data_IF_665701771343
#
_entry.id   IF_665701771343
#
_cell.length_a   1.000
_cell.length_b   1.000
_cell.length_c   1.000
_cell.angle_alpha   90.00
_cell.angle_beta   90.00
_cell.angle_gamma   90.00
#
_symmetry.space_group_name_H-M   'P 1'
#
loop_
_entity.id
_entity.type
_entity.pdbx_description
1 polymer ?
#
# COMPACT_ATOMS: atom_id res chain seq x y z
N UNK A 1 0.18 33.73 -14.82
CA UNK A 1 0.46 32.06 -14.01
C UNK A 1 -0.37 30.92 -13.87
N UNK A 2 -1.83 30.93 -14.02
CA UNK A 2 -2.52 29.71 -14.05
C UNK A 2 -2.70 28.47 -15.66
N UNK A 3 -2.29 29.92 -16.44
CA UNK A 3 -2.38 29.38 -18.06
C UNK A 3 -1.04 29.00 -18.19
N UNK A 4 0.26 29.46 -17.31
CA UNK A 4 1.70 28.54 -17.83
C UNK A 4 1.50 27.15 -17.29
N UNK A 5 1.13 27.62 -16.11
CA UNK A 5 1.03 26.18 -15.33
C UNK A 5 0.26 24.85 -15.60
N UNK A 6 -0.94 25.28 -16.39
CA UNK A 6 -1.86 24.43 -17.43
C UNK A 6 -0.83 23.88 -18.34
N UNK A 7 -0.02 25.34 -18.82
CA UNK A 7 0.82 24.63 -20.43
C UNK A 7 1.34 23.73 -19.63
N UNK A 8 1.91 23.82 -18.88
CA UNK A 8 3.21 22.66 -18.23
C UNK A 8 2.43 21.29 -18.01
N UNK A 9 1.81 21.41 -17.44
CA UNK A 9 1.06 20.13 -17.33
C UNK A 9 0.45 19.46 -19.22
N UNK A 10 0.06 19.96 -19.71
CA UNK A 10 -0.33 19.58 -21.36
C UNK A 10 0.73 19.06 -21.67
N UNK A 11 2.32 20.09 -21.72
CA UNK A 11 3.37 19.17 -22.17
C UNK A 11 3.95 18.05 -21.71
N UNK A 12 3.68 17.88 -20.71
CA UNK A 12 4.11 16.75 -19.59
C UNK A 12 3.10 15.30 -20.60
N UNK A 13 1.67 15.62 -20.17
CA UNK A 13 0.90 14.93 -20.46
C UNK A 13 1.21 14.34 -21.64
N UNK A 14 1.19 15.22 -22.68
CA UNK A 14 1.77 14.87 -24.35
C UNK A 14 2.60 14.09 -24.34
N UNK A 15 3.80 14.26 -23.35
CA UNK A 15 5.06 13.54 -23.40
C UNK A 15 5.01 12.49 -22.89
N UNK A 16 3.78 12.43 -21.78
CA UNK A 16 3.90 10.87 -21.31
C UNK A 16 2.48 9.91 -22.52
N UNK A 17 1.72 10.65 -23.25
CA UNK A 17 1.26 9.86 -23.70
C UNK A 17 1.93 9.49 -24.95
N UNK A 18 3.08 10.37 -25.85
CA UNK A 18 3.98 9.45 -26.82
C UNK A 18 5.18 8.35 -26.14
N UNK A 19 5.90 8.53 -24.99
CA UNK A 19 6.32 7.66 -24.69
C UNK A 19 5.54 6.47 -24.10
N UNK A 20 4.30 6.43 -23.57
CA UNK A 20 3.52 5.09 -23.54
C UNK A 20 3.48 3.99 -25.03
N UNK A 21 3.31 5.30 -26.40
CA UNK A 21 3.07 4.97 -27.53
C UNK A 21 4.33 4.39 -28.15
N UNK A 22 5.33 4.32 -27.12
CA UNK A 22 6.90 3.74 -27.55
C UNK A 22 7.31 2.67 -26.85
N UNK A 23 6.24 2.02 -25.99
CA UNK A 23 7.02 0.97 -25.19
C UNK A 23 6.78 -0.43 -25.74
N UNK A 24 7.84 -0.93 -26.18
CA UNK A 24 7.90 -1.97 -26.80
C UNK A 24 8.10 -3.54 -26.25
N UNK A 25 8.97 -4.32 -26.75
CA UNK A 25 8.96 -5.71 -26.39
C UNK A 25 10.21 -5.54 -25.42
N UNK A 26 11.20 -4.67 -25.64
CA UNK A 26 12.16 -4.58 -24.92
C UNK A 26 11.88 -4.10 -23.39
N UNK A 27 10.61 -3.45 -23.31
CA UNK A 27 10.10 -3.42 -21.92
C UNK A 27 9.83 -4.36 -20.98
N UNK A 28 8.93 -5.82 -22.26
CA UNK A 28 8.67 -6.81 -21.36
C UNK A 28 9.74 -7.59 -20.87
N UNK A 29 10.45 -7.48 -22.21
CA UNK A 29 12.38 -8.00 -21.58
C UNK A 29 12.80 -8.21 -20.92
N UNK A 30 13.11 -7.04 -20.40
CA UNK A 30 12.94 -5.93 -19.07
C UNK A 30 12.98 -6.42 -17.71
N UNK A 31 11.21 -6.61 -17.64
CA UNK A 31 11.02 -6.87 -16.81
C UNK A 31 11.31 -8.41 -16.61
N UNK A 32 11.14 -9.17 -17.71
CA UNK A 32 11.18 -10.76 -17.72
C UNK A 32 12.56 -10.85 -16.79
N UNK A 33 13.96 -9.88 -17.27
CA UNK A 33 15.32 -10.78 -17.00
C UNK A 33 15.51 -10.01 -15.87
N UNK A 34 14.69 -9.22 -14.80
CA UNK A 34 14.45 -8.57 -13.38
C UNK A 34 13.88 -9.72 -12.55
N UNK A 35 12.26 -10.17 -13.29
CA UNK A 35 12.11 -11.97 -12.71
C UNK A 35 12.87 -12.71 -12.36
N UNK A 36 13.77 -12.62 -13.17
CA UNK A 36 14.89 -14.21 -13.58
C UNK A 36 15.80 -14.15 -12.72
N UNK A 37 16.51 -12.43 -12.33
CA UNK A 37 17.52 -12.12 -11.62
C UNK A 37 17.66 -12.87 -10.25
N UNK A 38 18.67 -13.38 -9.65
CA UNK A 38 18.89 -13.79 -8.54
C UNK A 38 19.97 -12.78 -7.78
N UNK A 39 19.79 -11.43 -8.21
CA UNK A 39 20.33 -10.41 -7.62
C UNK A 39 19.11 -9.08 -7.26
N UNK A 40 20.18 -8.34 -7.00
CA UNK A 40 19.11 -6.61 -7.10
C UNK A 40 18.98 -6.08 -8.26
N UNK A 41 18.37 -5.01 -8.03
CA UNK A 41 17.74 -4.21 -9.63
C UNK A 41 18.78 -2.92 -9.16
N UNK A 42 19.89 -2.36 -9.49
CA UNK A 42 20.89 -1.10 -9.11
C UNK A 42 20.57 0.04 -10.02
N UNK A 43 20.07 0.98 -9.56
CA UNK A 43 19.38 1.91 -10.22
C UNK A 43 20.18 3.37 -10.29
N UNK A 44 20.73 3.24 -11.43
CA UNK A 44 22.10 4.59 -10.86
C UNK A 44 21.45 5.71 -11.98
N UNK A 45 22.23 7.02 -11.62
CA UNK A 45 21.90 8.31 -12.61
C UNK A 45 22.16 9.26 -12.06
N UNK A 46 22.69 10.44 -13.03
CA UNK A 46 23.26 11.73 -12.44
C UNK A 46 22.64 12.87 -12.25
N UNK A 47 22.68 13.94 -11.66
CA UNK A 47 21.60 14.68 -11.54
C UNK A 47 20.22 14.91 -11.30
N UNK A 48 19.26 15.25 -11.88
CA UNK A 48 17.84 15.70 -11.64
C UNK A 48 17.78 13.74 -12.25
N UNK A 49 18.10 13.18 -13.47
CA UNK A 49 17.73 11.77 -13.40
C UNK A 49 18.22 10.66 -12.18
N UNK A 50 19.09 11.31 -11.31
CA UNK A 50 19.82 10.89 -10.41
C UNK A 50 19.08 10.85 -9.38
N UNK A 51 18.19 11.57 -8.85
CA UNK A 51 16.89 12.26 -8.05
C UNK A 51 15.47 11.32 -8.29
N UNK A 52 15.50 11.05 -9.50
CA UNK A 52 14.11 10.38 -10.08
C UNK A 52 14.68 8.69 -9.72
N UNK A 53 16.00 8.65 -10.24
CA UNK A 53 16.53 7.01 -10.00
C UNK A 53 16.56 6.75 -8.38
N UNK A 54 16.36 7.60 -7.42
CA UNK A 54 16.13 7.45 -5.78
C UNK A 54 14.80 7.11 -5.54
N UNK A 55 13.85 7.91 -6.18
CA UNK A 55 12.53 7.51 -6.31
C UNK A 55 12.28 6.10 -6.49
N UNK A 56 12.76 5.41 -7.94
CA UNK A 56 12.60 5.09 -8.54
C UNK A 56 13.23 3.22 -7.35
N UNK A 57 14.05 3.81 -7.36
CA UNK A 57 14.75 2.82 -6.92
C UNK A 57 13.71 2.51 -5.20
N UNK A 58 13.33 3.55 -4.59
CA UNK A 58 12.61 3.13 -3.43
C UNK A 58 11.35 2.49 -3.43
N UNK A 59 10.35 3.10 -4.58
CA UNK A 59 9.16 2.60 -5.32
C UNK A 59 9.82 1.13 -5.91
N UNK A 60 10.71 0.50 -5.87
CA UNK A 60 10.93 -0.68 -6.16
C UNK A 60 11.31 -1.94 -5.13
N UNK A 61 11.81 -1.25 -3.89
CA UNK A 61 12.16 -2.21 -2.83
C UNK A 61 10.84 -2.44 -2.03
N UNK A 62 9.82 -0.67 -1.50
CA UNK A 62 8.35 -0.73 -1.41
C UNK A 62 7.42 -1.69 -1.95
N UNK A 63 7.55 -2.42 -2.67
CA UNK A 63 6.68 -3.43 -4.06
C UNK A 63 7.48 -4.46 -4.14
N UNK A 64 8.26 -4.93 -3.94
CA UNK A 64 9.02 -6.37 -3.81
C UNK A 64 10.13 -6.52 -4.38
N UNK A 65 10.63 -5.36 -5.24
CA UNK A 65 11.91 -5.68 -6.31
C UNK A 65 12.76 -5.50 -5.46
N UNK A 66 13.96 -6.22 -4.52
CA UNK A 66 15.12 -5.31 -4.09
C UNK A 66 16.02 -4.55 -4.98
N UNK A 67 16.17 -3.34 -4.37
CA UNK A 67 16.74 -2.05 -5.07
C UNK A 67 17.46 -0.82 -4.44
N UNK A 68 18.73 -0.65 -4.92
CA UNK A 68 19.20 0.62 -3.89
C UNK A 68 19.54 1.41 -5.52
N UNK A 69 20.06 2.77 -5.06
CA UNK A 69 20.39 3.60 -6.08
C UNK A 69 22.00 4.08 -5.86
N UNK A 70 23.10 3.67 -7.11
CA UNK A 70 24.38 3.87 -7.06
C UNK A 70 24.70 5.08 -8.03
N UNK A 71 25.51 6.14 -7.11
CA UNK A 71 25.42 6.89 -7.63
C UNK A 71 26.56 7.12 -8.68
N UNK A 72 26.91 7.38 -9.96
CA UNK A 72 27.67 7.23 -11.16
C UNK A 72 29.20 7.68 -10.35
N UNK A 73 29.39 9.04 -9.59
CA UNK A 73 30.33 9.55 -9.36
C UNK A 73 31.31 8.87 -8.48
N UNK A 74 30.38 8.25 -7.31
CA UNK A 74 30.97 7.48 -6.32
C UNK A 74 31.21 5.75 -6.56
N UNK A 75 30.58 5.25 -7.73
CA UNK A 75 31.10 4.07 -8.09
C UNK A 75 32.50 3.58 -8.40
N UNK A 76 33.43 4.62 -9.15
CA UNK A 76 34.52 4.41 -9.81
C UNK A 76 35.42 5.32 -8.37
N UNK A 77 35.05 5.41 -7.33
CA UNK A 77 35.50 5.43 -6.31
C UNK A 77 35.00 4.43 -4.74
N UNK A 78 34.75 3.43 -5.38
CA UNK A 78 34.41 1.98 -4.50
C UNK A 78 32.96 1.40 -4.49
N UNK A 79 31.80 2.35 -4.69
CA UNK A 79 30.98 1.88 -4.69
C UNK A 79 30.57 0.43 -5.81
N UNK A 80 31.01 0.52 -7.06
CA UNK A 80 31.09 -0.35 -7.90
C UNK A 80 31.25 -2.00 -7.07
N UNK A 81 32.23 -2.07 -6.06
CA UNK A 81 32.32 -3.16 -5.47
C UNK A 81 31.06 -3.60 -4.90
N UNK A 82 30.21 -3.23 -4.81
CA UNK A 82 28.50 -3.29 -4.00
C UNK A 82 27.64 -4.08 -5.30
N UNK A 83 28.31 -4.00 -6.47
CA UNK A 83 27.26 -4.40 -7.80
C UNK A 83 27.62 -5.87 -7.77
N UNK A 84 27.32 -6.65 -7.67
CA UNK A 84 27.20 -8.39 -7.47
C UNK A 84 26.78 -8.53 -8.99
N UNK A 85 27.43 -10.13 -9.18
CA UNK A 85 27.53 -11.06 -10.39
C UNK A 85 26.09 -11.02 -11.17
N UNK A 86 25.36 -11.17 -10.07
CA UNK A 86 23.83 -11.58 -10.80
C UNK A 86 22.75 -10.51 -10.17
N UNK A 87 23.68 -8.85 -10.25
CA UNK A 87 22.72 -7.97 -9.89
C UNK A 87 22.56 -7.62 -11.46
N UNK A 88 21.13 -6.33 -11.95
CA UNK A 88 20.79 -5.90 -12.92
C UNK A 88 21.03 -4.61 -13.01
N UNK A 89 21.57 -3.97 -13.74
CA UNK A 89 21.76 -2.21 -13.71
C UNK A 89 21.08 -1.50 -14.35
N UNK A 90 19.90 -0.75 -13.90
CA UNK A 90 18.74 0.22 -14.28
C UNK A 90 19.42 1.45 -14.53
N UNK A 91 20.18 2.13 -15.72
CA UNK A 91 20.71 3.41 -15.91
C UNK A 91 19.95 4.59 -16.98
N UNK A 92 20.11 5.40 -16.09
CA UNK A 92 19.25 6.28 -15.95
C UNK A 92 19.97 7.79 -16.85
N UNK A 93 19.93 8.36 -18.02
CA UNK A 93 20.67 9.06 -18.88
C UNK A 93 19.66 9.56 -20.19
N UNK A 94 18.72 10.79 -19.96
CA UNK A 94 17.86 11.41 -20.86
C UNK A 94 18.82 11.33 -22.51
N UNK A 95 20.01 12.08 -22.14
CA UNK A 95 21.01 12.26 -23.40
C UNK A 95 21.45 10.97 -23.61
N UNK A 96 21.62 9.54 -22.96
CA UNK A 96 22.46 8.67 -22.75
C UNK A 96 24.15 8.97 -23.74
N UNK A 97 24.62 10.32 -23.43
CA UNK A 97 25.56 10.68 -23.36
C UNK A 97 26.23 11.25 -22.22
N UNK A 98 25.87 10.93 -20.93
CA UNK A 98 26.34 11.71 -19.97
C UNK A 98 28.04 10.84 -19.56
N UNK A 99 28.99 11.29 -19.52
CA UNK A 99 30.34 10.68 -19.02
C UNK A 99 30.82 10.15 -18.05
N UNK A 100 29.84 10.26 -16.66
CA UNK A 100 30.17 9.08 -15.61
C UNK A 100 29.46 8.26 -15.73
N UNK A 101 28.26 8.22 -16.65
CA UNK A 101 27.40 7.23 -16.64
C UNK A 101 28.25 6.11 -17.78
N UNK A 102 28.81 6.57 -18.91
CA UNK A 102 29.97 5.74 -20.03
C UNK A 102 30.57 5.72 -19.49
N UNK A 103 31.13 5.85 -18.48
CA UNK A 103 32.73 5.22 -17.76
C UNK A 103 32.10 3.71 -17.44
N UNK A 104 30.91 3.64 -16.75
CA UNK A 104 30.07 2.50 -16.27
C UNK A 104 30.45 1.34 -17.61
N UNK A 105 30.14 1.40 -18.65
CA UNK A 105 29.52 0.44 -19.59
C UNK A 105 30.70 -0.41 -19.61
N UNK A 106 32.44 0.21 -19.60
CA UNK A 106 33.27 -1.08 -19.50
C UNK A 106 33.41 -1.89 -18.79
N UNK A 107 32.78 -1.52 -17.06
CA UNK A 107 33.28 -2.35 -16.31
C UNK A 107 32.11 -3.26 -16.35
N UNK A 108 30.54 -3.05 -16.34
CA UNK A 108 29.07 -3.66 -16.80
C UNK A 108 29.19 -4.90 -17.81
N UNK A 109 30.42 -4.33 -18.83
CA UNK A 109 30.18 -5.58 -19.72
C UNK A 109 31.70 -6.52 -19.43
N UNK A 110 32.53 -6.18 -18.63
CA UNK A 110 33.95 -6.88 -18.11
C UNK A 110 33.01 -7.51 -17.28
N UNK A 111 32.29 -7.20 -15.80
CA UNK A 111 31.37 -7.74 -15.08
C UNK A 111 30.64 -8.57 -15.84
N UNK A 112 29.86 -8.61 -16.68
CA UNK A 112 28.84 -9.22 -17.47
C UNK A 112 27.40 -9.45 -16.44
N UNK A 113 27.30 -8.03 -16.11
CA UNK A 113 26.11 -7.72 -15.45
C UNK A 113 24.93 -7.14 -16.76
N UNK A 114 24.10 -7.68 -16.81
CA UNK A 114 22.88 -7.29 -17.59
C UNK A 114 22.48 -5.68 -17.56
N UNK A 115 22.37 -4.53 -18.45
CA UNK A 115 22.24 -3.04 -18.18
C UNK A 115 20.82 -2.60 -18.95
N UNK A 116 19.87 -2.33 -18.44
CA UNK A 116 18.91 -1.12 -19.05
C UNK A 116 18.71 -0.29 -18.95
N UNK A 117 19.36 0.61 -20.00
CA UNK A 117 19.35 1.60 -20.28
C UNK A 117 17.63 2.97 -20.59
N UNK A 118 17.46 3.83 -19.91
CA UNK A 118 16.74 4.57 -20.13
C UNK A 118 17.24 5.91 -20.54
N UNK A 119 16.29 6.14 -22.09
CA UNK A 119 17.19 7.66 -21.88
C UNK A 119 16.40 7.89 -23.55
N UNK A 120 16.27 8.77 -23.66
CA UNK A 120 15.22 10.00 -24.89
C UNK A 120 15.82 9.44 -26.36
N UNK A 121 17.14 8.90 -26.56
CA UNK A 121 17.94 9.03 -27.66
C UNK A 121 18.16 7.00 -28.03
N UNK A 122 17.13 6.83 -28.86
CA UNK A 122 17.77 5.15 -29.17
C UNK A 122 19.18 5.00 -29.71
N UNK A 123 19.44 6.65 -30.47
CA UNK A 123 20.67 6.14 -31.15
C UNK A 123 22.18 6.47 -30.19
N UNK A 124 21.60 6.71 -29.20
CA UNK A 124 22.87 7.77 -28.27
C UNK A 124 23.67 6.26 -27.51
N UNK A 125 25.28 6.57 -27.29
CA UNK A 125 26.19 5.59 -26.76
C UNK A 125 25.65 4.78 -25.58
N UNK A 126 24.99 4.95 -25.23
CA UNK A 126 24.57 4.32 -23.97
C UNK A 126 23.22 2.85 -24.34
N UNK A 127 22.46 3.79 -25.10
CA UNK A 127 21.43 2.66 -25.55
C UNK A 127 21.67 1.98 -26.53
N UNK A 128 22.80 1.96 -27.91
CA UNK A 128 23.65 1.33 -28.19
C UNK A 128 24.03 0.08 -27.39
N UNK A 129 24.85 0.31 -26.30
CA UNK A 129 25.48 -0.67 -25.68
C UNK A 129 25.27 -1.60 -24.31
N UNK A 130 23.56 -0.55 -23.79
CA UNK A 130 22.78 -1.56 -22.97
C UNK A 130 21.85 -3.31 -23.54
N UNK A 131 21.65 -3.85 -23.00
CA UNK A 131 21.29 -5.01 -23.01
C UNK A 131 19.79 -4.75 -23.62
N UNK A 132 18.72 -3.92 -23.02
CA UNK A 132 17.53 -3.40 -23.12
C UNK A 132 17.55 -2.00 -23.14
N UNK A 133 16.76 -1.56 -23.62
CA UNK A 133 16.92 0.23 -23.91
C UNK A 133 14.86 0.48 -24.07
N UNK A 134 15.18 1.54 -23.06
CA UNK A 134 13.60 1.98 -22.49
C UNK A 134 13.54 3.46 -22.84
N UNK A 135 13.10 3.72 -24.39
CA UNK A 135 12.91 4.81 -24.60
C UNK A 135 11.58 5.56 -24.06
N UNK A 136 12.60 7.22 -23.45
CA UNK A 136 11.84 7.99 -22.87
C UNK A 136 11.54 9.36 -23.88
N UNK A 137 11.79 9.09 -25.05
CA UNK A 137 11.96 10.24 -25.80
C UNK A 137 10.63 11.00 -25.42
N UNK A 138 11.02 12.39 -25.19
CA UNK A 138 9.46 13.28 -25.32
C UNK A 138 9.97 14.22 -26.48
N UNK A 139 8.89 14.83 -26.80
CA UNK A 139 8.58 15.68 -27.74
C UNK A 139 9.33 17.23 -27.65
N UNK A 140 8.88 17.83 -26.34
CA UNK A 140 9.58 19.09 -25.83
C UNK A 140 9.87 19.11 -24.34
N UNK A 141 10.77 19.59 -23.79
CA UNK A 141 10.54 20.22 -22.18
C UNK A 141 9.44 20.83 -21.87
N UNK A 142 8.71 21.03 -20.73
CA UNK A 142 8.01 22.07 -20.52
C UNK A 142 8.48 23.11 -20.01
N UNK A 143 10.05 23.21 -19.54
CA UNK A 143 10.97 24.48 -19.64
C UNK A 143 11.04 25.29 -20.90
N UNK A 144 10.41 26.29 -20.76
CA UNK A 144 10.73 27.58 -21.84
C UNK A 144 11.94 27.47 -22.53
N UNK A 145 12.87 27.33 -21.29
CA UNK A 145 14.14 27.42 -22.28
C UNK A 145 14.96 26.07 -22.82
N UNK A 146 14.12 25.46 -22.37
CA UNK A 146 14.72 23.63 -22.76
C UNK A 146 15.75 23.16 -22.62
N UNK A 147 16.14 24.23 -21.31
CA UNK A 147 17.52 23.40 -20.10
C UNK A 147 16.95 23.22 -19.38
N UNK A 148 16.05 23.04 -18.42
CA UNK A 148 15.91 22.20 -16.94
C UNK A 148 14.85 21.07 -17.49
N UNK A 149 15.63 19.70 -17.09
CA UNK A 149 14.53 18.65 -17.06
C UNK A 149 13.17 18.59 -16.46
N UNK A 150 11.94 18.56 -17.65
CA UNK A 150 10.38 18.80 -16.81
C UNK A 150 9.84 17.75 -17.54
N UNK A 151 9.59 17.27 -18.27
CA UNK A 151 8.66 16.49 -19.44
C UNK A 151 9.88 14.86 -19.01
N UNK A 152 10.89 14.89 -19.43
CA UNK A 152 11.83 14.25 -19.59
C UNK A 152 12.18 13.26 -18.21
N UNK A 153 12.52 14.11 -17.20
CA UNK A 153 12.46 13.92 -15.95
C UNK A 153 10.74 13.02 -15.42
N UNK A 154 9.65 13.57 -15.58
CA UNK A 154 8.32 12.98 -15.45
C UNK A 154 7.91 11.26 -16.27
N UNK A 155 8.70 11.51 -17.53
CA UNK A 155 8.61 10.34 -18.43
C UNK A 155 9.13 9.57 -17.57
N UNK A 156 10.59 9.46 -17.49
CA UNK A 156 11.60 9.07 -16.61
C UNK A 156 11.17 7.88 -15.39
N UNK A 157 10.36 8.63 -14.55
CA UNK A 157 9.66 8.52 -13.56
C UNK A 157 8.55 7.74 -13.82
N UNK A 158 7.58 8.06 -14.67
CA UNK A 158 6.57 7.38 -15.01
C UNK A 158 7.05 5.89 -15.35
N UNK A 159 7.83 5.54 -16.10
CA UNK A 159 8.87 4.43 -16.83
C UNK A 159 9.14 3.38 -15.49
N UNK A 160 9.47 4.32 -14.37
CA UNK A 160 10.05 2.99 -13.43
C UNK A 160 8.96 3.03 -12.56
N UNK A 161 7.90 3.55 -12.79
CA UNK A 161 6.51 3.50 -12.21
C UNK A 161 5.82 2.13 -12.71
N UNK A 162 5.56 2.52 -14.16
CA UNK A 162 5.33 1.08 -15.26
C UNK A 162 6.24 -0.28 -14.72
N UNK A 163 8.02 0.00 -14.74
CA UNK A 163 8.47 -1.30 -14.01
C UNK A 163 8.04 -1.75 -13.04
N UNK A 164 8.13 -0.88 -11.88
CA UNK A 164 7.53 -1.30 -10.64
C UNK A 164 6.09 -2.34 -10.78
N UNK A 165 5.31 -1.86 -11.26
CA UNK A 165 3.70 -2.11 -11.22
C UNK A 165 3.64 -3.42 -11.92
N UNK A 166 4.40 -3.39 -13.21
CA UNK A 166 4.69 -5.15 -14.16
C UNK A 166 5.16 -5.58 -13.07
N UNK A 167 6.43 -5.90 -12.27
CA UNK A 167 6.85 -6.68 -11.50
C UNK A 167 6.05 -7.26 -10.61
N UNK A 168 5.39 -6.20 -10.08
CA UNK A 168 4.32 -6.29 -8.68
C UNK A 168 3.02 -7.42 -9.10
N UNK A 169 2.34 -6.72 -10.02
CA UNK A 169 1.62 -7.50 -11.18
C UNK A 169 2.06 -8.93 -11.35
N UNK A 170 3.85 -9.20 -11.95
CA UNK A 170 4.09 -10.26 -12.51
C UNK A 170 4.67 -11.29 -11.17
N UNK A 171 4.46 -10.62 -10.10
CA UNK A 171 5.10 -11.78 -8.79
C UNK A 171 3.03 -11.44 -8.10
N UNK A 172 1.83 -11.40 -8.44
CA UNK A 172 1.16 -11.48 -7.68
C UNK A 172 1.17 -10.69 -5.78
N UNK A 173 1.90 -9.25 -6.47
CA UNK A 173 2.46 -9.10 -4.90
C UNK A 173 1.00 -8.47 -4.01
N UNK A 174 0.87 -8.79 -3.25
CA UNK A 174 -0.20 -8.67 -2.46
C UNK A 174 -0.15 -7.32 -1.29
N UNK A 175 -1.11 -7.10 -0.45
CA UNK A 175 -1.24 -6.12 0.33
C UNK A 175 -0.36 -6.18 1.54
N UNK A 176 -0.51 -8.22 1.79
CA UNK A 176 0.18 -8.27 3.17
C UNK A 176 1.48 -8.20 3.23
N UNK A 177 2.15 -8.29 1.59
CA UNK A 177 3.73 -7.81 1.53
C UNK A 177 3.94 -6.70 1.74
N UNK A 178 3.27 -6.09 0.97
CA UNK A 178 3.13 -4.62 0.93
C UNK A 178 3.58 -4.02 2.77
N UNK A 179 2.63 -4.55 3.32
CA UNK A 179 2.38 -4.58 4.96
C UNK A 179 3.85 -5.16 5.55
N UNK A 180 4.25 -5.98 5.40
CA UNK A 180 5.36 -6.55 5.69
C UNK A 180 6.81 -5.67 5.75
N UNK A 181 6.92 -5.02 4.35
CA UNK A 181 7.69 -4.13 4.07
C UNK A 181 7.44 -2.57 4.87
N UNK A 182 6.09 -2.43 5.27
CA UNK A 182 6.08 -0.83 5.99
C UNK A 182 5.51 -0.89 7.47
N UNK A 183 5.95 -1.35 8.50
CA UNK A 183 5.61 -2.08 9.72
C UNK A 183 4.85 -0.93 10.40
N UNK A 184 5.90 0.37 10.41
CA UNK A 184 5.42 1.21 10.95
C UNK A 184 4.89 2.51 10.27
N UNK A 185 4.32 2.50 8.71
CA UNK A 185 3.28 3.15 8.35
C UNK A 185 1.57 2.67 9.25
N UNK A 186 0.65 3.68 9.12
CA UNK A 186 -0.58 3.95 8.54
C UNK A 186 -1.50 2.02 8.15
N UNK A 187 -0.81 2.41 7.00
CA UNK A 187 -1.46 1.43 5.71
C UNK A 187 -0.73 0.05 6.48
N UNK A 188 0.56 -0.26 6.99
CA UNK A 188 0.68 -1.52 7.25
C UNK A 188 0.17 -2.14 8.53
N UNK A 189 -0.23 -0.81 9.30
CA UNK A 189 -0.68 -1.14 10.75
C UNK A 189 -2.31 -1.66 10.16
N UNK A 190 -2.81 -0.89 9.06
CA UNK A 190 -4.38 -1.39 8.75
C UNK A 190 -4.52 -2.40 8.28
N UNK A 191 -3.00 -2.88 7.48
CA UNK A 191 -3.79 -4.47 6.54
C UNK A 191 -2.97 -5.53 7.36
N UNK A 192 -2.54 -5.06 8.90
CA UNK A 192 -1.76 -6.99 9.51
C UNK A 192 -2.28 -6.51 10.75
N UNK A 193 -3.16 -5.76 11.35
CA UNK A 193 -3.91 -5.64 12.66
C UNK A 193 -5.17 -6.68 12.47
N UNK A 194 -5.23 -7.92 13.67
CA UNK A 194 -6.48 -8.83 13.54
C UNK A 194 -7.43 -8.32 14.60
N UNK A 195 -8.75 -8.35 14.74
CA UNK A 195 -9.46 -7.78 15.47
C UNK A 195 -9.19 -8.05 16.90
N UNK A 196 -8.77 -9.69 16.99
CA UNK A 196 -8.39 -10.08 18.40
C UNK A 196 -7.11 -9.16 19.43
N UNK A 197 -6.45 -8.29 18.61
CA UNK A 197 -5.42 -7.49 18.73
C UNK A 197 -6.25 -6.58 19.64
N UNK A 198 -6.90 -5.92 19.43
CA UNK A 198 -7.75 -4.71 19.62
C UNK A 198 -9.07 -4.93 20.32
N UNK A 199 -9.87 -6.14 20.00
CA UNK A 199 -10.70 -6.40 20.82
C UNK A 199 -10.96 -5.86 22.83
N UNK A 200 -11.90 -5.85 23.01
CA UNK A 200 -11.81 -6.23 24.41
C UNK A 200 -12.22 -7.22 24.80
N UNK A 201 -11.93 -8.20 25.92
CA UNK A 201 -11.73 -9.10 26.42
C UNK A 201 -12.64 -9.55 28.11
N UNK A 202 -11.96 -8.51 28.45
CA UNK A 202 -12.69 -8.26 29.91
C UNK A 202 -13.95 -7.82 30.22
N UNK A 203 -14.12 -8.69 31.51
CA UNK A 203 -15.96 -7.82 31.91
C UNK A 203 -16.59 -7.92 30.66
N UNK A 204 -16.83 -8.26 29.47
CA UNK A 204 -18.07 -8.41 29.07
C UNK A 204 -19.29 -8.90 29.46
N UNK A 205 -20.42 -7.99 29.24
CA UNK A 205 -21.73 -7.62 29.62
C UNK A 205 -22.45 -8.76 29.15
N UNK A 206 -22.78 -9.86 29.85
CA UNK A 206 -23.36 -11.15 29.43
C UNK A 206 -24.52 -11.17 30.57
N UNK A 207 -25.64 -11.18 30.00
CA UNK A 207 -27.29 -10.92 30.88
C UNK A 207 -28.02 -11.97 30.67
N UNK A 208 -28.48 -12.62 31.56
CA UNK A 208 -29.59 -13.77 31.86
C UNK A 208 -30.89 -13.47 31.00
N UNK A 209 -31.44 -14.04 29.83
CA UNK A 209 -32.45 -14.23 29.25
C UNK A 209 -33.50 -13.45 30.03
N UNK A 210 -33.75 -14.31 31.05
CA UNK A 210 -35.10 -13.76 32.34
C UNK A 210 -34.54 -12.66 33.04
N UNK A 211 -33.28 -11.96 32.85
CA UNK A 211 -32.91 -10.48 34.31
C UNK A 211 -34.21 -9.81 33.82
N UNK A 212 -34.53 -8.84 34.94
CA UNK A 212 -35.20 -7.68 35.17
C UNK A 212 -34.16 -6.34 34.28
N UNK A 213 -35.06 -5.71 34.40
CA UNK A 213 -34.52 -4.36 34.24
C UNK A 213 -33.67 -3.26 34.52
N UNK A 214 -33.44 -3.84 36.15
CA UNK A 214 -32.89 -3.25 36.77
C UNK A 214 -31.12 -4.14 36.73
N UNK A 215 -31.38 -5.31 36.50
CA UNK A 215 -30.12 -6.27 36.36
C UNK A 215 -29.21 -5.55 35.08
N UNK A 216 -30.36 -5.82 33.80
CA UNK A 216 -29.77 -4.90 32.77
C UNK A 216 -28.83 -3.33 32.88
N UNK A 217 -29.31 -2.59 33.35
CA UNK A 217 -28.92 -1.31 33.75
C UNK A 217 -27.35 -1.60 34.34
N UNK A 218 -27.64 -2.27 35.53
CA UNK A 218 -26.00 -2.69 36.63
C UNK A 218 -25.13 -3.23 35.29
N UNK A 219 -25.50 -4.01 34.63
CA UNK A 219 -25.06 -4.74 33.73
C UNK A 219 -24.10 -4.15 32.67
N UNK A 220 -24.86 -3.10 32.16
CA UNK A 220 -24.81 -2.50 31.17
C UNK A 220 -23.43 -1.34 31.59
N UNK A 221 -23.81 -0.98 33.13
CA UNK A 221 -23.04 0.27 33.65
C UNK A 221 -21.30 -0.80 33.79
N UNK A 222 -21.42 -2.06 34.34
CA UNK A 222 -20.18 -2.60 35.00
C UNK A 222 -19.61 -2.55 33.48
N UNK A 223 -19.84 -3.30 32.48
CA UNK A 223 -19.60 -3.62 31.26
C UNK A 223 -18.89 -2.18 30.71
N UNK A 224 -19.67 -0.75 30.32
CA UNK A 224 -18.54 -0.18 30.14
C UNK A 224 -18.91 0.63 28.97
N UNK A 225 -19.66 -0.50 27.86
CA UNK A 225 -19.40 -1.11 26.15
C UNK A 225 -20.60 -0.31 25.55
N UNK A 226 -21.71 0.39 26.58
CA UNK A 226 -22.56 0.83 26.00
C UNK A 226 -23.73 -0.13 25.56
N UNK A 227 -23.40 -1.19 25.38
CA UNK A 227 -23.96 -2.86 25.41
C UNK A 227 -24.29 -3.89 26.05
N UNK A 228 -24.74 -4.74 26.31
CA UNK A 228 -25.39 -6.17 26.59
C UNK A 228 -25.48 -7.39 25.91
N UNK A 229 -24.47 -8.37 26.12
CA UNK A 229 -24.85 -9.33 25.26
C UNK A 229 -26.19 -10.03 26.00
N UNK A 230 -27.14 -10.48 25.89
CA UNK A 230 -28.37 -11.02 25.96
C UNK A 230 -28.06 -12.61 25.84
N UNK A 231 -27.50 -13.64 26.93
CA UNK A 231 -26.95 -15.19 26.66
C UNK A 231 -25.65 -15.52 27.50
N UNK A 232 -25.48 -16.08 26.96
CA UNK A 232 -23.73 -16.58 27.24
C UNK A 232 -22.52 -16.14 26.05
N UNK A 233 -21.33 -16.99 26.24
CA UNK A 233 -20.26 -16.89 25.84
C UNK A 233 -20.52 -17.83 24.31
N UNK A 234 -21.38 -19.69 24.60
CA UNK A 234 -21.01 -19.89 23.86
C UNK A 234 -22.48 -19.81 23.00
N UNK A 235 -24.04 -19.38 23.63
CA UNK A 235 -24.78 -19.23 23.20
C UNK A 235 -25.32 -17.92 23.33
N UNK A 236 -25.72 -16.84 22.57
CA UNK A 236 -25.84 -15.34 22.36
C UNK A 236 -27.30 -15.25 21.50
N UNK A 237 -28.42 -14.66 22.06
CA UNK A 237 -29.68 -14.51 22.11
C UNK A 237 -29.77 -13.38 21.70
N UNK A 238 -29.05 -11.84 21.92
CA UNK A 238 -28.80 -11.17 21.47
C UNK A 238 -28.27 -10.02 22.00
N UNK A 239 -28.55 -9.07 21.50
CA UNK A 239 -27.92 -7.55 21.83
C UNK A 239 -28.78 -6.46 22.04
N UNK A 240 -28.42 -6.02 23.64
CA UNK A 240 -28.77 -4.23 23.20
C UNK A 240 -27.93 -3.35 23.65
N UNK A 241 -28.53 -2.11 23.49
CA UNK A 241 -27.76 -0.97 23.39
C UNK A 241 -27.92 0.19 23.73
N UNK A 242 -27.44 1.08 23.99
CA UNK A 242 -27.75 2.19 24.40
C UNK A 242 -29.06 3.03 23.62
N UNK A 243 -29.04 2.48 22.66
CA UNK A 243 -29.53 3.37 21.54
C UNK A 243 -30.98 2.48 21.96
N UNK A 244 -31.03 1.22 21.49
CA UNK A 244 -32.49 0.55 21.95
C UNK A 244 -33.07 0.86 23.01
N UNK A 245 -32.37 0.68 24.42
CA UNK A 245 -32.82 1.75 25.47
C UNK A 245 -33.28 2.68 25.19
N UNK A 246 -33.20 3.45 24.45
CA UNK A 246 -33.67 4.70 24.66
C UNK A 246 -34.49 4.76 23.48
N UNK A 247 -34.51 3.83 22.65
CA UNK A 247 -35.61 3.76 21.33
C UNK A 247 -36.92 2.90 22.50
N UNK A 248 -37.08 2.49 23.56
CA UNK A 248 -37.69 0.70 24.43
C UNK A 248 -38.53 2.51 25.13
N UNK A 249 -37.77 3.27 25.80
CA UNK A 249 -38.43 4.01 26.73
C UNK A 249 -39.14 5.33 25.77
N UNK A 250 -38.59 5.77 24.87
CA UNK A 250 -40.02 6.14 24.09
C UNK A 250 -41.31 5.98 23.65
N UNK A 251 -40.86 4.46 23.10
CA UNK A 251 -42.40 3.60 22.76
C UNK A 251 -42.85 3.17 23.68
N UNK A 252 -42.75 3.29 24.94
CA UNK A 252 -43.78 1.97 25.66
C UNK A 252 -43.81 3.07 27.00
N UNK A 253 -42.80 4.13 27.48
CA UNK A 253 -42.99 4.70 28.62
C UNK A 253 -42.76 3.99 29.80
N UNK A 254 -43.26 2.52 30.54
CA UNK A 254 -43.44 2.09 31.59
C UNK A 254 -42.26 1.02 31.45
N UNK A 255 -41.10 0.92 30.81
CA UNK A 255 -39.98 -0.11 30.29
C UNK A 255 -39.38 -1.05 31.61
N UNK A 256 -40.23 -0.95 32.78
CA UNK A 256 -39.82 -1.91 33.77
C UNK A 256 -41.04 -3.37 33.80
N UNK A 257 -41.77 -3.90 33.08
CA UNK A 257 -42.49 -4.31 32.44
C UNK A 257 -42.20 -5.14 31.46
N UNK A 258 -41.27 -4.35 30.52
CA UNK A 258 -41.42 -4.85 29.47
C UNK A 258 -40.18 -6.46 29.48
N UNK A 259 -40.39 -7.50 28.61
CA UNK A 259 -39.45 -8.46 29.04
C UNK A 259 -38.35 -7.85 28.10
N UNK A 260 -37.20 -8.24 28.35
CA UNK A 260 -35.59 -7.96 27.73
C UNK A 260 -35.54 -8.65 26.29
N UNK A 261 -36.12 -9.35 26.05
CA UNK A 261 -36.74 -10.28 24.73
C UNK A 261 -37.31 -9.34 23.56
N UNK A 262 -38.29 -8.38 24.14
CA UNK A 262 -38.85 -7.15 23.35
C UNK A 262 -38.02 -6.21 23.27
N UNK A 263 -36.64 -5.79 24.09
CA UNK A 263 -35.67 -4.92 23.82
C UNK A 263 -34.99 -5.15 22.77
N UNK A 264 -34.37 -6.33 23.14
CA UNK A 264 -33.30 -6.84 22.22
C UNK A 264 -32.85 -6.66 20.51
N UNK A 265 -31.93 -6.48 20.19
CA UNK A 265 -31.49 -7.11 18.58
C UNK A 265 -31.67 -8.35 18.58
N UNK A 266 -32.28 -9.36 18.14
CA UNK A 266 -32.12 -10.87 17.76
C UNK A 266 -30.56 -11.38 17.22
N UNK A 267 -30.60 -10.28 16.11
CA UNK A 267 -29.66 -10.53 14.79
C UNK A 267 -28.35 -9.95 15.25
N UNK A 268 -27.61 -9.84 16.43
CA UNK A 268 -25.86 -9.29 15.95
C UNK A 268 -25.10 -10.05 15.10
N UNK A 269 -24.27 -8.65 14.78
CA UNK A 269 -23.37 -9.07 13.71
C UNK A 269 -21.82 -9.48 14.68
N UNK A 270 -21.66 -10.20 13.85
CA UNK A 270 -20.15 -10.95 14.63
C UNK A 270 -19.14 -11.02 13.41
N UNK A 271 -17.47 -11.07 14.15
CA UNK A 271 -16.65 -10.84 13.27
C UNK A 271 -15.91 -12.06 13.82
N UNK A 272 -14.72 -12.80 12.97
CA UNK A 272 -14.04 -13.15 13.62
C UNK A 272 -12.49 -13.31 14.08
N UNK A 273 -11.86 -13.24 15.23
CA UNK A 273 -10.87 -13.10 16.06
C UNK A 273 -9.70 -12.66 15.39
N UNK A 274 -9.32 -13.46 13.89
CA UNK A 274 -8.50 -14.02 12.93
C UNK A 274 -8.82 -12.64 11.70
N UNK A 275 -9.90 -12.21 11.77
CA UNK A 275 -10.41 -11.12 10.57
C UNK A 275 -10.07 -9.73 10.68
N UNK A 276 -9.07 -8.99 9.71
CA UNK A 276 -8.32 -7.83 9.75
C UNK A 276 -9.71 -6.98 10.41
N UNK A 277 -9.11 -6.07 11.12
CA UNK A 277 -9.48 -4.91 11.70
C UNK A 277 -10.00 -4.16 10.23
N UNK A 278 -9.54 -3.91 9.14
CA UNK A 278 -10.09 -3.30 8.06
C UNK A 278 -11.18 -3.75 7.29
N UNK A 279 -11.57 -5.13 7.14
CA UNK A 279 -12.55 -5.36 7.32
C UNK A 279 -13.86 -5.50 7.99
N UNK A 280 -13.40 -5.61 9.31
CA UNK A 280 -14.59 -5.52 10.04
C UNK A 280 -15.11 -3.72 10.01
N UNK A 281 -14.04 -2.90 10.61
CA UNK A 281 -14.36 -1.68 9.79
C UNK A 281 -15.45 -0.89 8.80
N UNK A 282 -15.15 -1.61 7.90
CA UNK A 282 -15.79 -1.46 6.53
C UNK A 282 -16.80 -2.69 7.20
N UNK A 283 -17.53 -3.38 7.31
CA UNK A 283 -18.38 -4.01 7.53
C UNK A 283 -19.37 -2.92 8.55
N UNK A 284 -18.78 -2.60 9.58
CA UNK A 284 -18.97 -1.39 10.43
C UNK A 284 -19.78 -0.05 9.75
N UNK A 285 -19.24 0.18 8.65
CA UNK A 285 -19.36 1.59 8.38
C UNK A 285 -20.62 0.72 7.41
N UNK A 286 -20.65 -0.25 6.91
CA UNK A 286 -21.87 -0.27 5.41
C UNK A 286 -23.15 -0.82 6.16
N UNK A 287 -22.96 -1.64 7.38
CA UNK A 287 -24.19 -1.31 8.54
C UNK A 287 -24.57 -0.52 9.54
N UNK A 288 -23.55 0.67 9.75
CA UNK A 288 -23.94 1.59 10.78
C UNK A 288 -23.86 1.43 12.05
N UNK A 289 -23.06 0.63 12.34
CA UNK A 289 -22.75 -0.07 13.90
C UNK A 289 -21.47 0.30 14.07
N UNK A 290 -21.34 0.58 15.51
CA UNK A 290 -19.89 1.03 16.24
C UNK A 290 -19.66 -0.10 17.01
N UNK A 291 -20.45 -1.19 17.03
CA UNK A 291 -19.90 -2.00 17.85
C UNK A 291 -20.18 -3.59 17.05
N UNK A 292 -18.75 -4.86 17.44
CA UNK A 292 -19.28 -6.01 17.17
C UNK A 292 -18.99 -6.98 17.53
N UNK A 293 -19.41 -8.07 17.77
CA UNK A 293 -19.18 -9.17 18.35
C UNK A 293 -18.26 -9.81 18.28
N UNK A 294 -17.12 -10.73 18.76
CA UNK A 294 -15.94 -11.38 18.25
C UNK A 294 -16.15 -12.86 18.79
N UNK A 295 -16.16 -13.69 18.08
CA UNK A 295 -16.17 -15.06 18.07
C UNK A 295 -14.57 -16.43 17.78
N UNK A 296 -14.45 -17.09 18.24
CA UNK A 296 -13.28 -17.98 18.56
C UNK A 296 -13.66 -18.61 16.58
N UNK A 297 -12.71 -19.61 16.83
CA UNK A 297 -12.87 -20.86 16.08
C UNK A 297 -14.12 -21.66 16.56
N UNK A 298 -14.34 -21.81 17.61
CA UNK A 298 -15.51 -22.56 18.61
C UNK A 298 -16.92 -21.49 18.24
N UNK A 299 -16.54 -20.67 17.67
CA UNK A 299 -18.46 -19.72 17.66
C UNK A 299 -18.60 -19.29 18.90
N UNK A 300 -17.86 -19.46 19.66
CA UNK A 300 -17.66 -18.63 21.42
C UNK A 300 -17.40 -17.27 21.27
N UNK A 301 -18.41 -16.27 21.81
CA UNK A 301 -17.95 -14.84 21.99
C UNK A 301 -16.77 -14.74 23.23
N UNK A 302 -15.84 -13.96 22.34
CA UNK A 302 -14.68 -14.64 23.42
C UNK A 302 -13.85 -12.66 23.63
N UNK A 303 -14.69 -11.48 22.57
CA UNK A 303 -14.54 -10.16 23.10
C UNK A 303 -15.62 -9.24 22.19
N UNK A 304 -15.16 -7.67 22.41
CA UNK A 304 -15.65 -6.94 21.77
C UNK A 304 -15.00 -6.12 20.77
N UNK A 305 -15.49 -5.98 19.55
CA UNK A 305 -14.77 -4.43 18.81
C UNK A 305 -15.77 -3.18 18.76
N UNK A 306 -14.93 -2.11 19.25
CA UNK A 306 -15.59 -0.81 18.63
C UNK A 306 -14.44 0.16 18.24
N UNK A 307 -15.46 0.66 16.86
CA UNK A 307 -14.82 1.47 15.90
C UNK A 307 -13.77 2.50 16.27
N UNK A 308 -13.76 2.85 17.58
CA UNK A 308 -13.37 4.35 18.87
C UNK A 308 -12.43 3.58 19.72
N UNK A 309 -11.70 2.48 19.31
CA UNK A 309 -10.99 1.77 20.63
C UNK A 309 -9.56 2.25 20.62
N UNK A 310 -9.34 3.43 19.34
CA UNK A 310 -7.97 4.17 19.59
C UNK A 310 -8.25 5.53 20.24
N UNK A 311 -7.25 5.12 20.78
CA UNK A 311 -6.69 5.86 21.90
C UNK A 311 -4.66 6.05 21.59
#
# INVERSE_FOLDING_TARGET
MKSIAQKVFDIEIESLQHVASMIDEQFSQAVEAILQSKGKLVVCGMGKSGHIGKKISATLTSTGTQSFFMHPAEAFHGDLGMVGEHDIILILSYSGETEEILKLVPFLKWHKNLSIAVTGNSNSTLAKNATYHLNVGIKQEACPLELAPTSSTTATLVMGDALAVALMTARDFSPDDFARFHPGGRLGRKLLVRVKDLMRTDALPFLDPGANFTQLIIRMSEGKLGMVVVGTADEVFGVITDGDLRRGLVKYGDINQLPISELMNPNPIFVKEEELVYDAEALMLERKITTLLVQNSDNQVTGVYQIFNQA
#
